data_IF_949677119147
#
_entry.id   IF_949677119147
#
_cell.length_a   1.000
_cell.length_b   1.000
_cell.length_c   1.000
_cell.angle_alpha   90.00
_cell.angle_beta   90.00
_cell.angle_gamma   90.00
#
_symmetry.space_group_name_H-M   'P 1'
#
loop_
_entity.id
_entity.type
_entity.pdbx_description
1 polymer ?
#
# COMPACT_ATOMS: atom_id res chain seq x y z
N UNK A 1 -22.08 27.08 2.25
CA UNK A 1 -21.49 26.04 2.86
C UNK A 1 -20.69 25.43 1.79
N UNK A 2 -21.37 25.35 0.50
CA UNK A 2 -20.42 24.89 -0.66
C UNK A 2 -18.94 25.56 -0.94
N UNK A 3 -19.02 26.59 -0.81
CA UNK A 3 -17.42 27.43 -0.78
C UNK A 3 -16.60 27.10 0.14
N UNK A 4 -16.90 26.78 1.46
CA UNK A 4 -16.24 26.40 2.61
C UNK A 4 -15.56 25.05 2.31
N UNK A 5 -16.71 24.07 1.40
CA UNK A 5 -16.06 22.61 1.12
C UNK A 5 -14.97 22.45 -0.21
N UNK A 6 -14.99 23.56 -1.23
CA UNK A 6 -14.30 23.68 -2.13
C UNK A 6 -13.30 23.78 -2.01
N UNK A 7 -13.04 25.53 -1.09
CA UNK A 7 -11.61 25.83 -0.59
C UNK A 7 -10.76 24.91 0.19
N UNK A 8 -11.52 23.68 0.87
CA UNK A 8 -11.12 22.77 2.18
C UNK A 8 -10.81 21.41 0.87
N UNK A 9 -11.36 21.19 0.04
CA UNK A 9 -10.99 19.94 -1.00
C UNK A 9 -9.52 20.40 -1.97
N UNK A 10 -9.67 21.47 -2.12
CA UNK A 10 -8.85 22.19 -3.18
C UNK A 10 -7.95 22.57 -2.64
N UNK A 11 -7.63 22.50 -1.07
CA UNK A 11 -6.47 22.99 -0.37
C UNK A 11 -4.98 22.08 -0.58
N UNK A 12 -4.13 22.51 -1.07
CA UNK A 12 -2.84 21.37 -1.15
C UNK A 12 -2.32 20.53 0.24
N UNK A 13 -2.54 21.31 1.31
CA UNK A 13 -2.36 20.81 2.48
C UNK A 13 -3.07 19.45 2.38
N UNK A 14 -4.70 19.32 1.81
CA UNK A 14 -5.68 18.62 2.61
C UNK A 14 -5.35 17.43 1.97
N UNK A 15 -5.17 17.24 0.37
CA UNK A 15 -4.30 16.81 -0.15
C UNK A 15 -2.87 15.79 0.25
N UNK A 16 -2.02 16.59 0.49
CA UNK A 16 -0.71 16.11 1.71
C UNK A 16 -0.91 15.03 2.65
N UNK A 17 -2.29 15.33 3.27
CA UNK A 17 -2.68 14.87 4.54
C UNK A 17 -3.58 13.72 4.25
N UNK A 18 -3.81 13.70 3.15
CA UNK A 18 -4.61 12.48 2.84
C UNK A 18 -3.91 11.50 2.28
N UNK A 19 -2.53 11.76 1.60
CA UNK A 19 -1.97 10.86 0.90
C UNK A 19 -0.93 10.74 1.85
N UNK A 20 -0.67 11.29 2.93
CA UNK A 20 0.33 10.93 4.40
C UNK A 20 -0.28 9.75 4.95
N UNK A 21 -2.12 9.71 4.84
CA UNK A 21 -2.74 8.62 5.62
C UNK A 21 -2.52 7.50 5.34
N UNK A 22 -3.20 7.38 3.44
CA UNK A 22 -2.90 6.67 2.99
C UNK A 22 -1.26 5.96 3.27
N UNK A 23 -0.44 6.43 3.38
CA UNK A 23 1.03 6.04 3.38
C UNK A 23 1.61 5.03 4.48
N UNK A 24 0.85 6.08 5.72
CA UNK A 24 1.28 5.64 7.09
C UNK A 24 1.70 3.80 7.81
N UNK A 25 0.27 3.04 6.84
CA UNK A 25 0.18 1.66 7.17
C UNK A 25 1.37 1.11 7.20
N UNK A 26 2.29 1.33 5.24
CA UNK A 26 3.38 1.34 4.35
C UNK A 26 4.37 1.52 5.18
N UNK A 27 4.69 2.55 5.66
CA UNK A 27 5.37 3.38 6.62
C UNK A 27 6.04 2.68 8.01
N UNK A 28 4.90 2.66 8.91
CA UNK A 28 5.02 1.81 10.25
C UNK A 28 5.45 0.61 9.57
N UNK A 29 5.16 -0.54 9.01
CA UNK A 29 5.17 -2.17 8.27
C UNK A 29 6.44 -1.73 7.60
N UNK A 30 7.10 -1.12 6.94
CA UNK A 30 8.56 -1.20 6.20
C UNK A 30 9.03 -0.73 7.57
N UNK A 31 9.08 0.21 8.29
CA UNK A 31 10.02 0.31 9.40
C UNK A 31 10.28 -0.59 10.61
N UNK A 32 9.08 -1.02 10.82
CA UNK A 32 8.85 -2.16 11.65
C UNK A 32 9.84 -3.53 11.12
N UNK A 33 9.57 -3.88 9.78
CA UNK A 33 10.64 -5.13 9.14
C UNK A 33 11.99 -4.71 8.60
N UNK A 34 12.72 -3.24 8.91
CA UNK A 34 13.71 -2.98 9.08
C UNK A 34 14.08 -3.76 10.65
N UNK A 35 13.28 -2.95 11.55
CA UNK A 35 13.89 -3.23 12.96
C UNK A 35 13.77 -4.72 13.28
N UNK A 36 12.87 -5.60 12.63
CA UNK A 36 13.16 -6.57 12.70
C UNK A 36 13.23 -7.75 11.33
N UNK A 37 14.04 -7.68 10.69
CA UNK A 37 14.29 -8.35 9.45
C UNK A 37 14.41 -9.55 9.58
N UNK A 38 15.06 -10.69 10.55
CA UNK A 38 14.96 -11.71 10.83
C UNK A 38 13.47 -12.28 10.81
N UNK A 39 12.52 -11.70 11.63
CA UNK A 39 11.27 -11.54 11.48
C UNK A 39 10.43 -11.66 10.10
N UNK A 40 11.06 -10.54 9.16
CA UNK A 40 10.68 -10.33 8.02
C UNK A 40 11.16 -11.60 6.92
N UNK A 41 12.27 -12.07 7.43
CA UNK A 41 12.93 -13.50 6.08
C UNK A 41 11.69 -14.56 6.86
N UNK A 42 11.56 -14.39 7.92
CA UNK A 42 10.74 -15.75 8.10
C UNK A 42 9.17 -15.42 8.13
N UNK A 43 8.77 -14.36 8.03
CA UNK A 43 7.37 -14.20 7.46
C UNK A 43 7.01 -14.28 5.95
N UNK A 44 8.18 -13.97 4.90
CA UNK A 44 8.42 -14.35 3.87
C UNK A 44 7.98 -15.75 3.65
N UNK A 45 9.18 -16.26 4.19
CA UNK A 45 9.31 -17.67 3.78
C UNK A 45 7.73 -18.41 4.36
N UNK A 46 7.34 -18.45 5.30
CA UNK A 46 5.90 -19.26 6.02
C UNK A 46 4.85 -18.44 5.35
N UNK A 47 4.83 -17.12 4.53
CA UNK A 47 3.78 -16.77 3.64
C UNK A 47 3.61 -17.19 2.14
N UNK A 48 4.63 -17.53 1.49
CA UNK A 48 5.22 -17.67 0.16
C UNK A 48 5.54 -18.47 -0.36
N UNK A 49 6.74 -18.93 0.65
CA UNK A 49 7.29 -20.00 0.13
C UNK A 49 8.33 -19.34 -0.70
N UNK A 50 8.80 -18.35 -1.12
CA UNK A 50 9.59 -17.85 -2.39
C UNK A 50 11.32 -18.16 -1.20
N UNK A 51 12.05 -18.42 -2.01
CA UNK A 51 13.79 -18.73 -1.74
C UNK A 51 14.42 -17.83 -2.87
N UNK A 52 15.39 -16.89 -2.91
CA UNK A 52 15.83 -16.89 -1.55
C UNK A 52 15.16 -15.74 -0.40
N UNK A 53 14.52 -16.09 0.56
CA UNK A 53 13.27 -15.03 1.51
C UNK A 53 14.21 -14.03 1.80
N UNK A 54 15.36 -14.02 1.75
CA UNK A 54 16.07 -12.63 2.09
C UNK A 54 15.98 -11.70 0.88
N UNK A 55 16.13 -12.20 -0.13
CA UNK A 55 16.01 -11.01 -1.29
C UNK A 55 14.62 -10.25 -1.03
N UNK A 56 13.34 -11.21 -1.02
CA UNK A 56 11.90 -11.07 -1.07
C UNK A 56 11.91 -10.12 0.06
N UNK A 57 12.17 -10.25 1.20
CA UNK A 57 12.10 -9.43 2.22
C UNK A 57 12.69 -8.09 2.19
N UNK A 58 13.78 -8.40 1.52
CA UNK A 58 14.36 -6.63 1.19
C UNK A 58 13.22 -5.96 -0.26
N UNK A 59 13.16 -7.18 -0.99
CA UNK A 59 11.89 -5.83 -1.90
C UNK A 59 10.25 -5.54 -1.34
N UNK A 60 10.35 -6.69 -0.40
CA UNK A 60 8.75 -6.16 0.21
C UNK A 60 9.42 -4.59 1.27
N UNK A 61 10.34 -4.33 2.21
CA UNK A 61 10.57 -3.01 2.81
C UNK A 61 10.80 -2.46 1.30
N UNK A 62 11.67 -2.05 0.54
CA UNK A 62 11.70 -1.33 -0.27
C UNK A 62 10.53 -0.84 -1.28
N UNK A 63 9.76 -1.65 -1.19
CA UNK A 63 8.44 -1.39 -1.91
C UNK A 63 7.08 -0.48 -1.22
N UNK A 64 7.13 -1.15 0.37
CA UNK A 64 6.70 -0.66 1.43
C UNK A 64 6.94 0.81 1.52
N UNK A 65 8.47 1.29 1.98
CA UNK A 65 9.02 2.48 2.33
C UNK A 65 9.24 3.32 1.01
N UNK A 66 9.61 2.64 -0.34
CA UNK A 66 9.83 3.55 -1.38
C UNK A 66 8.37 4.20 -1.95
N UNK A 67 7.18 3.44 -1.89
CA UNK A 67 6.06 3.16 -2.32
C UNK A 67 5.81 4.90 -1.03
N UNK A 68 5.69 4.34 0.10
CA UNK A 68 5.54 5.45 0.81
C UNK A 68 5.70 6.99 0.84
N UNK A 69 7.09 7.22 0.46
CA UNK A 69 8.01 8.00 0.43
C UNK A 69 7.63 9.25 -1.09
N UNK A 70 7.07 7.62 -2.23
CA UNK A 70 6.80 8.49 -3.47
C UNK A 70 5.25 9.03 -3.40
N UNK A 71 4.61 8.42 -2.42
CA UNK A 71 2.90 9.09 -2.05
C UNK A 71 3.46 10.53 -1.36
N UNK A 72 4.38 10.50 -0.31
CA UNK A 72 4.27 11.61 0.68
C UNK A 72 5.03 12.62 -0.07
N UNK A 73 6.50 12.73 -1.09
CA UNK A 73 6.93 13.31 -2.23
C UNK A 73 5.78 13.95 -2.50
N UNK A 74 4.99 13.36 -3.20
CA UNK A 74 4.04 13.77 -4.20
C UNK A 74 4.69 13.93 -5.73
N UNK A 75 3.86 14.92 -6.28
CA UNK A 75 4.46 15.06 -8.19
C UNK A 75 4.12 14.19 -8.76
N UNK A 76 5.10 13.84 -9.36
CA UNK A 76 5.08 12.79 -11.32
C UNK A 76 4.98 11.58 -10.90
N UNK A 77 5.84 11.37 -9.66
CA UNK A 77 6.00 9.65 -9.22
C UNK A 77 4.82 8.72 -8.41
N UNK A 78 3.73 9.74 -7.99
CA UNK A 78 2.58 9.36 -6.77
C UNK A 78 2.22 7.78 -7.29
N UNK A 79 1.52 7.71 -8.84
CA UNK A 79 1.07 6.73 -9.79
C UNK A 79 2.13 5.61 -9.55
N UNK A 80 3.15 5.86 -9.25
CA UNK A 80 4.39 4.51 -9.35
C UNK A 80 4.29 3.91 -8.26
N UNK A 81 4.01 4.90 -6.96
CA UNK A 81 4.38 4.24 -5.32
C UNK A 81 2.81 3.78 -5.11
N UNK A 82 1.61 4.47 -5.58
CA UNK A 82 0.66 3.91 -5.62
C UNK A 82 0.16 2.80 -5.89
N UNK A 83 0.98 2.32 -7.31
CA UNK A 83 0.74 1.19 -8.20
C UNK A 83 1.54 -0.08 -7.65
N UNK A 84 2.49 0.49 -6.75
CA UNK A 84 3.49 -0.85 -6.37
C UNK A 84 2.92 -1.10 -5.27
N UNK A 85 2.73 -0.33 -4.14
CA UNK A 85 1.90 -0.71 -3.10
C UNK A 85 0.41 -1.48 -2.96
N UNK A 86 -0.41 -1.16 -4.52
CA UNK A 86 -1.67 -1.64 -4.52
C UNK A 86 -1.05 -3.15 -4.83
N UNK A 87 -0.54 -3.43 -5.51
CA UNK A 87 0.37 -4.60 -6.09
C UNK A 87 0.82 -5.82 -4.94
N UNK A 88 1.58 -4.63 -4.31
CA UNK A 88 1.84 -5.53 -2.59
C UNK A 88 0.95 -5.81 -1.89
N UNK A 89 0.04 -4.75 -1.06
CA UNK A 89 -0.96 -5.19 -0.47
C UNK A 89 -1.72 -6.35 -1.30
N UNK A 90 -2.06 -6.74 -3.09
CA UNK A 90 -3.36 -7.65 -3.29
C UNK A 90 -2.25 -8.39 -2.97
N UNK A 91 -1.15 -8.88 -3.12
CA UNK A 91 0.03 -10.16 -2.88
C UNK A 91 -0.20 -10.81 -1.91
N UNK A 92 0.05 -9.43 -0.34
CA UNK A 92 0.04 -9.80 0.47
C UNK A 92 -0.93 -10.03 1.70
N UNK A 93 -2.49 -9.32 0.72
CA UNK A 93 -3.56 -10.04 1.32
C UNK A 93 -3.92 -11.63 0.89
N UNK A 94 -3.75 -11.79 -0.43
CA UNK A 94 -3.88 -13.36 -0.64
C UNK A 94 -3.14 -14.28 -0.20
N UNK A 95 -1.88 -14.01 0.17
CA UNK A 95 -1.20 -14.51 1.26
C UNK A 95 -1.59 -14.94 2.61
N UNK A 96 -1.62 -13.64 3.57
CA UNK A 96 -2.12 -13.85 4.90
C UNK A 96 -3.47 -13.67 5.13
N UNK A 97 -4.42 -13.62 4.22
CA UNK A 97 -5.61 -13.33 4.80
C UNK A 97 -6.94 -14.14 3.69
N UNK A 98 -6.22 -14.86 2.98
CA UNK A 98 -7.32 -16.15 2.41
C UNK A 98 -7.83 -16.57 3.39
N UNK A 99 -8.90 -15.87 4.18
CA UNK A 99 -9.82 -16.54 4.54
C UNK A 99 -10.81 -17.51 4.79
N UNK A 100 -10.54 -18.59 3.57
CA UNK A 100 -11.27 -19.68 2.46
C UNK A 100 -10.21 -20.22 3.13
N UNK A 101 -8.96 -20.23 3.30
CA UNK A 101 -8.05 -21.50 3.66
C UNK A 101 -7.32 -21.56 5.46
N UNK A 102 -8.71 -20.37 5.90
CA UNK A 102 -8.52 -20.54 7.31
C UNK A 102 -9.22 -21.14 8.62
N UNK A 103 -8.74 -21.83 9.66
CA UNK A 103 -9.76 -22.34 10.91
C UNK A 103 -11.07 -21.91 10.81
N UNK A 104 -12.47 -22.39 10.98
CA UNK A 104 -13.60 -22.06 11.26
C UNK A 104 -13.75 -20.65 12.25
N UNK A 105 -13.16 -20.81 13.24
CA UNK A 105 -13.31 -19.81 14.03
C UNK A 105 -12.83 -18.66 13.53
N UNK A 106 -11.43 -18.42 12.93
CA UNK A 106 -10.84 -17.62 12.35
C UNK A 106 -11.03 -16.48 11.26
N UNK A 107 -12.51 -17.63 10.42
CA UNK A 107 -12.73 -16.92 9.25
C UNK A 107 -13.47 -15.71 9.47
N UNK A 108 -14.33 -15.01 10.19
CA UNK A 108 -14.64 -14.47 9.82
C UNK A 108 -13.36 -12.82 10.71
N UNK A 109 -12.70 -12.66 10.80
CA UNK A 109 -11.67 -11.93 11.33
C UNK A 109 -10.88 -11.81 9.84
N UNK A 110 -10.49 -12.65 9.82
CA UNK A 110 -9.69 -12.80 8.04
C UNK A 110 -10.17 -12.05 7.19
N UNK A 111 -11.72 -12.50 6.91
CA UNK A 111 -12.59 -11.65 5.95
C UNK A 111 -12.67 -10.20 6.10
N UNK A 112 -12.73 -9.92 7.59
CA UNK A 112 -12.89 -8.45 7.54
C UNK A 112 -11.95 -7.64 7.06
N UNK A 113 -10.40 -8.36 7.44
CA UNK A 113 -9.42 -7.65 7.04
C UNK A 113 -9.07 -8.04 5.65
N UNK A 114 -9.44 -9.01 4.76
CA UNK A 114 -9.20 -9.23 3.46
C UNK A 114 -10.05 -8.13 2.90
N UNK A 115 -11.22 -7.91 3.27
CA UNK A 115 -12.36 -6.16 2.31
C UNK A 115 -11.56 -5.30 3.05
N UNK A 116 -11.31 -5.25 3.96
CA UNK A 116 -9.95 -3.77 4.72
C UNK A 116 -8.74 -3.17 3.49
N UNK A 117 -8.63 -4.46 3.25
CA UNK A 117 -7.41 -4.47 2.46
C UNK A 117 -7.41 -4.12 0.78
N UNK A 118 -8.79 -5.10 0.69
CA UNK A 118 -9.35 -4.27 -1.19
C UNK A 118 -9.68 -3.24 -0.90
N UNK A 119 -10.30 -2.67 0.00
CA UNK A 119 -10.38 -1.05 0.15
C UNK A 119 -9.54 0.04 0.05
N UNK A 120 -8.48 -0.68 0.81
CA UNK A 120 -7.03 0.24 0.80
C UNK A 120 -6.46 0.06 -1.04
N UNK A 121 -6.38 -0.79 -1.25
CA UNK A 121 -6.06 -1.37 -2.96
C UNK A 121 -6.94 -0.23 -3.80
N UNK A 122 -8.14 -0.42 -3.39
CA UNK A 122 -9.01 0.26 -4.50
C UNK A 122 -8.69 1.97 -4.52
N UNK A 123 -8.68 1.99 -3.36
CA UNK A 123 -8.00 3.78 -2.73
C UNK A 123 -6.58 4.13 -2.96
N UNK A 124 -5.53 2.92 -3.38
CA UNK A 124 -4.54 3.27 -4.09
C UNK A 124 -4.46 3.37 -5.83
N UNK A 125 -5.23 2.65 -5.77
CA UNK A 125 -5.48 2.41 -7.62
C UNK A 125 -6.12 3.73 -7.92
N UNK A 126 -6.95 4.17 -7.26
CA UNK A 126 -7.82 5.51 -7.65
C UNK A 126 -6.73 6.55 -7.09
N UNK A 127 -5.62 6.56 -6.32
CA UNK A 127 -4.52 7.81 -6.70
C UNK A 127 -3.84 7.34 -7.30
N UNK A 128 -3.45 6.44 -7.98
CA UNK A 128 -2.59 6.07 -9.32
C UNK A 128 -3.15 7.01 -10.44
N UNK A 129 -4.73 6.81 -10.64
CA UNK A 129 -5.36 7.14 -11.89
C UNK A 129 -5.76 8.91 -11.90
N UNK A 130 -5.61 9.09 -10.60
CA UNK A 130 -5.96 10.85 -10.31
C UNK A 130 -4.42 11.55 -10.51
N UNK A 131 -3.38 10.61 -10.53
CA UNK A 131 -1.63 11.39 -10.20
C UNK A 131 -1.48 11.15 -11.76
N UNK A 132 -1.56 9.92 -12.42
CA UNK A 132 -1.25 9.56 -13.51
C UNK A 132 -1.14 10.78 -14.53
N UNK A 133 0.15 11.41 -15.51
CA UNK A 133 -0.27 12.26 -16.13
C UNK A 133 0.50 11.48 -17.51
N UNK A 134 -0.57 11.10 -18.15
CA UNK A 134 0.59 10.76 -19.79
C UNK A 134 0.86 11.76 -20.49
N UNK A 135 2.24 11.15 -21.07
CA UNK A 135 3.01 12.37 -21.75
C UNK A 135 1.69 12.33 -23.05
N UNK A 136 1.89 14.00 -23.02
CA UNK A 136 1.39 14.68 -24.58
C UNK A 136 1.97 14.29 -25.57
N UNK A 137 1.45 13.03 -26.04
CA UNK A 137 1.86 12.98 -27.89
C UNK A 137 0.90 14.20 -28.61
N UNK A 138 2.20 14.49 -29.13
CA UNK A 138 2.20 16.02 -29.70
C UNK A 138 1.92 15.35 -30.66
N UNK A 139 1.34 15.25 -31.52
CA UNK A 139 0.84 14.77 -33.26
C UNK A 139 0.21 15.69 -33.56
#
# INVERSE_FOLDING_TARGET
MQSMAERFLGAKWVEAVARLAVAVPFLISGAAKILDFRGSIAEVRGLTGLEPAAFFAVLVIVTQLGGSVSLIAGGRFVWIGALALAGFTTIATLSAHAFWLKPEAEQFLHRNIFFEHVSIVGGLVLLAILTFKPARTQH
#
